data_IF_619560039023
#
_entry.id   IF_619560039023
#
_cell.length_a   1.000
_cell.length_b   1.000
_cell.length_c   1.000
_cell.angle_alpha   90.00
_cell.angle_beta   90.00
_cell.angle_gamma   90.00
#
_symmetry.space_group_name_H-M   'P 1'
#
loop_
_entity.id
_entity.type
_entity.pdbx_description
1 polymer ?
#
# COMPACT_ATOMS: atom_id res chain seq x y z
N UNK A 1 40.39 -52.36 -31.31
CA UNK A 1 39.50 -52.08 -29.91
C UNK A 1 39.10 -50.67 -29.72
N UNK A 2 37.98 -50.38 -30.13
CA UNK A 2 37.59 -49.46 -30.28
C UNK A 2 36.86 -48.63 -28.96
N UNK A 3 37.33 -47.67 -28.71
CA UNK A 3 36.81 -46.91 -27.22
C UNK A 3 35.80 -45.92 -28.28
N UNK A 4 34.30 -46.61 -27.38
CA UNK A 4 33.29 -45.83 -27.84
C UNK A 4 33.17 -44.90 -26.89
N UNK A 5 33.83 -43.49 -26.91
CA UNK A 5 33.27 -42.39 -26.02
C UNK A 5 31.67 -42.12 -26.33
N UNK A 6 31.21 -42.77 -24.86
CA UNK A 6 29.32 -42.17 -24.82
C UNK A 6 29.44 -40.76 -24.35
N UNK A 7 29.42 -39.83 -25.26
CA UNK A 7 29.23 -38.60 -24.57
C UNK A 7 27.62 -38.36 -23.90
N UNK A 8 27.88 -38.49 -22.42
CA UNK A 8 26.35 -38.29 -22.05
C UNK A 8 26.85 -36.92 -21.81
N UNK A 9 25.35 -36.48 -22.65
CA UNK A 9 25.01 -34.98 -22.75
C UNK A 9 24.43 -34.84 -21.49
N UNK A 10 25.26 -33.91 -20.42
CA UNK A 10 24.22 -33.56 -18.87
C UNK A 10 23.34 -32.41 -19.60
N UNK A 11 22.00 -32.86 -20.00
CA UNK A 11 21.38 -32.08 -19.88
C UNK A 11 20.90 -31.00 -18.60
N UNK A 12 21.46 -29.93 -18.07
CA UNK A 12 20.97 -29.51 -17.09
C UNK A 12 19.68 -28.66 -17.48
N UNK A 13 18.55 -29.40 -17.06
CA UNK A 13 17.28 -29.15 -16.47
C UNK A 13 17.01 -28.26 -15.54
N UNK A 14 17.44 -26.44 -15.86
CA UNK A 14 17.61 -25.08 -15.24
C UNK A 14 15.71 -25.31 -15.06
N UNK A 15 15.74 -26.03 -13.91
CA UNK A 15 14.21 -25.61 -12.90
C UNK A 15 14.52 -24.39 -12.45
N UNK A 16 14.49 -23.28 -13.22
CA UNK A 16 13.62 -22.11 -12.72
C UNK A 16 12.68 -21.81 -11.84
N UNK A 17 13.04 -22.00 -10.66
CA UNK A 17 12.03 -21.93 -9.42
C UNK A 17 11.71 -20.19 -9.75
N UNK A 18 10.49 -20.66 -10.51
CA UNK A 18 9.77 -18.88 -10.54
C UNK A 18 8.85 -19.27 -9.00
N UNK A 19 9.42 -17.98 -8.34
CA UNK A 19 8.67 -17.96 -6.86
C UNK A 19 7.38 -17.26 -7.11
N UNK A 20 6.25 -17.48 -7.63
CA UNK A 20 5.30 -16.51 -7.89
C UNK A 20 5.59 -15.43 -7.05
N UNK A 21 5.43 -13.92 -8.26
CA UNK A 21 5.99 -12.81 -7.64
C UNK A 21 4.72 -12.64 -6.14
N UNK A 22 5.14 -11.72 -5.46
CA UNK A 22 4.66 -11.33 -4.63
C UNK A 22 3.25 -10.94 -4.74
N UNK A 23 2.21 -11.36 -3.96
CA UNK A 23 0.79 -10.50 -4.62
C UNK A 23 1.71 -9.15 -4.71
N UNK A 24 0.76 -8.16 -5.67
CA UNK A 24 1.46 -6.81 -6.04
C UNK A 24 0.24 -6.25 -4.74
N UNK A 25 1.49 -5.42 -3.61
CA UNK A 25 0.85 -5.02 -2.74
C UNK A 25 0.24 -3.52 -3.53
N UNK A 26 -0.74 -3.51 -4.10
CA UNK A 26 -1.10 -2.67 -4.84
C UNK A 26 -0.45 -1.04 -4.24
N UNK A 27 -0.11 -0.51 -5.41
CA UNK A 27 1.18 0.75 -5.22
C UNK A 27 0.18 1.27 -4.52
N UNK A 28 0.84 2.65 -4.03
CA UNK A 28 0.32 3.21 -3.09
C UNK A 28 -1.56 4.67 -3.69
N UNK A 29 -0.95 4.32 -5.28
CA UNK A 29 -1.80 5.03 -6.45
C UNK A 29 -2.98 4.25 -6.10
N UNK A 30 -3.52 3.32 -5.90
CA UNK A 30 -4.54 1.85 -5.79
C UNK A 30 -5.02 2.21 -4.81
N UNK A 31 -4.70 2.66 -3.62
CA UNK A 31 -5.05 2.10 -1.94
C UNK A 31 -5.75 4.24 -1.80
N UNK A 32 -5.63 4.79 -2.93
CA UNK A 32 -5.87 6.60 -2.41
C UNK A 32 -7.13 6.44 -3.58
N UNK A 33 -8.02 7.03 -2.80
CA UNK A 33 -8.98 7.80 -3.29
C UNK A 33 -9.31 9.30 -3.11
N UNK A 34 -9.21 10.02 -4.19
CA UNK A 34 -8.85 11.49 -4.29
C UNK A 34 -10.39 11.46 -4.14
N UNK A 35 -10.52 12.71 -3.52
CA UNK A 35 -12.34 13.23 -3.39
C UNK A 35 -11.60 15.36 -3.93
N UNK A 36 -12.16 16.11 -4.55
CA UNK A 36 -11.44 17.09 -5.21
C UNK A 36 -10.22 17.38 -5.90
N UNK A 37 -9.52 18.61 -5.31
CA UNK A 37 -7.63 18.68 -6.20
C UNK A 37 -7.53 18.68 -4.87
N UNK A 38 -6.30 17.66 -5.31
CA UNK A 38 -5.40 17.40 -4.29
C UNK A 38 -3.78 17.83 -4.56
N UNK A 39 -3.95 18.87 -5.18
CA UNK A 39 -2.60 19.69 -5.91
C UNK A 39 -1.43 19.77 -5.02
N UNK A 40 -0.89 19.47 -5.10
CA UNK A 40 0.44 19.39 -4.35
C UNK A 40 0.70 19.05 -3.14
N UNK A 41 -0.78 17.80 -3.00
CA UNK A 41 -0.17 16.51 -2.02
C UNK A 41 0.00 15.09 -2.50
N UNK A 42 1.34 14.69 -2.41
CA UNK A 42 2.01 13.29 -2.67
C UNK A 42 2.04 12.27 -1.73
N UNK A 43 1.20 11.11 -2.22
CA UNK A 43 0.98 9.97 -1.17
C UNK A 43 2.37 9.49 -1.39
N UNK A 44 3.01 9.01 -0.73
CA UNK A 44 4.73 8.34 -0.84
C UNK A 44 4.23 6.66 -0.52
N UNK A 45 5.18 6.28 0.12
CA UNK A 45 5.33 4.83 0.72
C UNK A 45 4.13 4.50 1.61
N UNK A 46 3.80 3.66 1.75
CA UNK A 46 2.45 2.94 2.63
C UNK A 46 3.19 1.76 3.05
N UNK A 47 3.36 1.69 4.21
CA UNK A 47 3.81 0.18 5.04
C UNK A 47 2.42 0.17 5.57
N UNK A 48 2.30 -1.63 5.01
CA UNK A 48 1.03 -2.70 5.54
C UNK A 48 1.80 -3.52 6.72
N UNK A 49 1.32 -3.58 8.07
CA UNK A 49 1.59 -4.88 9.11
C UNK A 49 0.71 -5.81 9.24
N UNK A 50 0.62 -6.56 10.34
CA UNK A 50 -0.60 -6.50 11.37
C UNK A 50 0.20 -6.57 12.72
N UNK A 51 -0.17 -6.15 13.05
CA UNK A 51 -0.24 -6.55 14.98
C UNK A 51 -0.58 -6.61 15.90
N UNK A 52 -0.65 -8.05 16.84
CA UNK A 52 -1.65 -8.63 17.65
C UNK A 52 -3.09 -8.86 16.48
N UNK A 53 -3.02 -8.93 15.04
CA UNK A 53 -3.82 -9.59 14.68
C UNK A 53 -4.75 -8.28 13.69
N UNK A 54 -4.12 -7.58 14.10
CA UNK A 54 -5.33 -5.96 13.46
C UNK A 54 -4.44 -5.80 12.15
N UNK A 55 -4.74 -5.14 10.90
CA UNK A 55 -4.00 -4.99 10.25
C UNK A 55 -3.85 -3.10 10.36
N UNK A 56 -2.28 -2.54 9.96
CA UNK A 56 -1.78 -1.31 10.70
C UNK A 56 -1.23 -0.96 9.66
N UNK A 57 -1.68 0.14 9.63
CA UNK A 57 -0.89 1.01 8.13
C UNK A 57 -0.35 1.97 8.39
N UNK A 58 0.39 2.57 7.91
CA UNK A 58 1.66 3.83 7.73
C UNK A 58 1.29 4.31 6.54
N UNK A 59 1.27 5.83 6.11
CA UNK A 59 1.05 6.50 5.33
C UNK A 59 2.03 7.44 5.07
N UNK A 60 2.84 8.11 3.92
CA UNK A 60 3.79 8.40 4.12
C UNK A 60 2.80 10.05 3.02
N UNK A 61 2.70 11.40 3.63
CA UNK A 61 2.21 12.20 3.14
C UNK A 61 3.13 13.59 2.71
N UNK A 62 3.48 14.04 1.46
CA UNK A 62 4.34 15.41 1.32
C UNK A 62 3.17 16.40 0.62
N UNK A 63 3.46 17.50 1.12
CA UNK A 63 2.94 18.79 0.76
C UNK A 63 4.19 19.48 0.19
N UNK A 64 4.14 19.31 -1.66
CA UNK A 64 5.10 19.88 -2.33
C UNK A 64 4.59 21.41 -2.68
N UNK A 65 4.06 21.81 -2.22
CA UNK A 65 4.34 23.58 -2.19
C UNK A 65 4.70 24.61 -1.23
N UNK A 66 4.79 25.56 -1.28
CA UNK A 66 5.76 26.23 -0.54
C UNK A 66 4.52 26.89 0.64
N UNK A 67 2.87 26.56 0.60
CA UNK A 67 2.28 26.94 1.37
C UNK A 67 1.81 26.32 2.13
N UNK A 68 0.92 26.60 3.31
CA UNK A 68 0.43 25.52 4.36
C UNK A 68 -0.29 24.77 3.44
N UNK A 69 -1.15 23.51 3.75
CA UNK A 69 -2.11 22.79 3.05
C UNK A 69 -2.84 22.38 4.16
N UNK A 70 -4.53 22.63 4.24
CA UNK A 70 -5.40 21.39 5.30
C UNK A 70 -5.91 20.64 4.51
N UNK A 71 -5.85 19.28 5.07
CA UNK A 71 -6.49 18.09 3.86
C UNK A 71 -7.85 17.33 5.01
N UNK A 72 -8.85 16.68 4.32
CA UNK A 72 -9.04 15.71 5.34
C UNK A 72 -8.83 14.57 4.37
N UNK A 73 -8.75 13.49 5.87
CA UNK A 73 -8.60 11.80 5.58
C UNK A 73 -9.19 11.50 6.63
N UNK A 74 -9.62 9.83 5.32
CA UNK A 74 -10.41 8.63 6.88
C UNK A 74 -9.22 8.09 5.80
N UNK A 75 -9.53 6.36 6.94
CA UNK A 75 -9.52 5.45 6.30
C UNK A 75 -10.64 4.26 6.08
N UNK A 76 -10.87 3.63 4.79
CA UNK A 76 -12.09 3.00 4.94
C UNK A 76 -11.03 1.46 4.97
N UNK A 77 -11.64 0.91 5.67
CA UNK A 77 -11.31 -1.02 5.69
C UNK A 77 -12.19 -1.92 5.42
N UNK A 78 -11.74 -2.63 4.93
CA UNK A 78 -12.55 -3.61 3.85
C UNK A 78 -11.96 -5.24 3.95
N UNK A 79 -13.22 -6.21 3.74
CA UNK A 79 -12.82 -7.31 4.02
C UNK A 79 -11.97 -8.39 2.83
N UNK A 80 -12.12 -9.23 2.80
CA UNK A 80 -11.64 -10.02 1.68
C UNK A 80 -12.47 -9.64 0.57
N UNK A 81 -13.67 -9.55 0.46
CA UNK A 81 -14.25 -9.64 -1.01
C UNK A 81 -14.56 -7.79 -0.93
N UNK A 82 -13.70 -6.76 -0.50
CA UNK A 82 -13.54 -5.65 -0.85
C UNK A 82 -15.23 -4.73 -0.17
N UNK A 83 -15.50 -5.23 -0.32
CA UNK A 83 -16.94 -4.83 0.68
C UNK A 83 -16.03 -3.88 2.43
N UNK A 84 -16.95 -2.86 2.44
CA UNK A 84 -16.91 -2.32 3.69
C UNK A 84 -17.09 -3.19 5.33
N UNK A 85 -15.80 -3.52 5.91
CA UNK A 85 -16.00 -4.55 7.15
C UNK A 85 -16.30 -3.61 8.55
N UNK A 86 -16.26 -2.28 8.33
CA UNK A 86 -16.44 -1.16 9.73
C UNK A 86 -17.40 -0.38 9.38
N UNK A 87 -17.94 0.48 10.29
CA UNK A 87 -18.35 1.93 9.91
C UNK A 87 -17.53 3.03 9.05
N UNK A 88 -18.42 3.94 8.75
CA UNK A 88 -17.47 4.96 7.78
C UNK A 88 -16.80 5.81 9.10
N UNK A 89 -15.60 5.75 8.94
CA UNK A 89 -14.65 6.74 9.74
C UNK A 89 -15.23 8.26 9.41
N UNK A 90 -15.69 9.09 10.25
CA UNK A 90 -15.44 10.51 10.28
C UNK A 90 -13.99 11.27 10.05
N UNK A 91 -14.33 11.91 8.98
CA UNK A 91 -13.31 12.96 8.14
C UNK A 91 -11.80 13.31 9.53
N UNK A 92 -11.27 13.15 8.92
CA UNK A 92 -10.03 13.95 10.12
C UNK A 92 -9.36 15.24 9.31
N UNK A 93 -9.17 16.53 10.35
CA UNK A 93 -8.40 17.41 9.53
C UNK A 93 -6.72 17.23 9.91
N UNK A 94 -5.96 17.43 8.63
CA UNK A 94 -4.69 17.46 8.85
C UNK A 94 -3.88 18.65 7.81
N UNK A 95 -3.03 19.51 9.15
CA UNK A 95 -2.55 20.45 8.22
C UNK A 95 -0.88 19.83 8.15
N UNK A 96 -0.66 20.32 6.99
CA UNK A 96 0.48 19.91 6.20
C UNK A 96 1.34 21.02 5.93
N UNK A 97 2.11 21.69 5.98
CA UNK A 97 3.18 22.50 6.37
C UNK A 97 3.79 22.53 4.54
N UNK A 98 4.05 24.18 4.31
CA UNK A 98 5.23 23.79 3.23
C UNK A 98 5.91 23.35 3.17
N UNK A 99 6.36 22.10 2.33
CA UNK A 99 7.53 21.04 1.72
C UNK A 99 7.68 20.18 2.83
N UNK A 100 6.43 19.86 3.77
CA UNK A 100 6.41 18.81 4.63
C UNK A 100 5.59 18.04 4.72
N UNK A 101 6.81 16.75 5.06
CA UNK A 101 6.27 14.95 4.99
C UNK A 101 6.01 14.57 6.59
N UNK A 102 4.59 14.02 6.28
CA UNK A 102 4.30 13.32 7.77
C UNK A 102 3.98 12.02 7.14
N UNK A 103 3.81 11.01 8.17
CA UNK A 103 3.65 10.22 8.78
C UNK A 103 1.93 9.67 9.25
N UNK A 104 0.90 9.00 8.56
CA UNK A 104 -0.18 9.25 9.13
C UNK A 104 -0.23 7.30 9.54
N UNK A 105 -0.82 7.21 10.81
CA UNK A 105 -0.47 5.51 11.44
C UNK A 105 -1.82 5.43 11.30
N UNK A 106 -2.48 4.38 10.90
CA UNK A 106 -3.66 4.20 11.46
C UNK A 106 -4.12 2.57 11.71
N UNK A 107 -4.84 1.99 12.52
CA UNK A 107 -5.16 0.80 12.71
C UNK A 107 -6.33 0.00 12.63
N UNK A 108 -6.67 -0.76 11.86
CA UNK A 108 -8.04 -1.32 11.67
C UNK A 108 -8.99 -1.36 12.84
N UNK A 109 -10.28 -1.24 13.03
CA UNK A 109 -10.89 -1.47 14.43
C UNK A 109 -11.35 -2.91 14.23
N UNK A 110 -11.40 -3.79 13.57
CA UNK A 110 -11.94 -5.09 13.55
C UNK A 110 -10.16 -5.82 13.13
N UNK A 111 -10.18 -7.26 13.41
CA UNK A 111 -9.13 -7.96 12.69
C UNK A 111 -9.63 -8.88 11.80
N UNK A 112 -10.73 -8.53 10.83
CA UNK A 112 -10.89 -9.09 10.15
C UNK A 112 -11.03 -8.43 8.76
N UNK A 113 -10.70 -7.37 8.64
CA UNK A 113 -10.12 -6.20 7.59
C UNK A 113 -8.19 -6.61 7.29
N UNK A 114 -8.66 -6.54 5.72
CA UNK A 114 -7.75 -7.42 5.29
C UNK A 114 -7.12 -6.39 3.66
N UNK A 115 -7.47 -5.34 3.56
CA UNK A 115 -7.70 -4.00 3.18
C UNK A 115 -8.23 -3.08 3.35
N UNK A 116 -7.68 -1.67 2.86
CA UNK A 116 -8.08 -0.71 3.35
C UNK A 116 -8.01 -0.05 2.03
N UNK A 117 -8.73 1.48 1.81
CA UNK A 117 -8.41 2.73 1.62
C UNK A 117 -8.55 3.90 2.00
N UNK A 118 -7.63 4.62 1.51
CA UNK A 118 -7.37 6.30 1.57
C UNK A 118 -8.39 7.51 1.11
N UNK A 119 -9.04 7.53 1.74
CA UNK A 119 -9.68 8.96 1.20
C UNK A 119 -9.20 10.26 1.67
N UNK A 120 -9.04 11.38 0.40
CA UNK A 120 -8.53 12.30 0.78
C UNK A 120 -9.25 13.09 0.37
N UNK A 121 -9.75 14.37 1.08
CA UNK A 121 -10.00 15.60 0.13
C UNK A 121 -9.67 16.88 0.81
N UNK A 122 -9.31 17.57 -0.21
CA UNK A 122 -8.67 18.76 -0.12
C UNK A 122 -9.74 19.87 -0.25
N UNK A 123 -9.88 20.66 0.25
CA UNK A 123 -10.84 21.83 -0.03
C UNK A 123 -10.51 22.90 -0.91
#
# INVERSE_FOLDING_TARGET
MRLKLITLGVLALLAGCTTPPPPEQGTAASKVVAMGKTKNIVVGAMRVARENGYMTVNVQLSNTSFNNKTMYYRFAWLGPEGFPIAEEESWKTLMLYGEQTRFLPAIAPTPKAVDFRLEINTP
#
